data_IF_601253204016
#
_entry.id   IF_601253204016
#
_cell.length_a   1.000
_cell.length_b   1.000
_cell.length_c   1.000
_cell.angle_alpha   90.00
_cell.angle_beta   90.00
_cell.angle_gamma   90.00
#
_symmetry.space_group_name_H-M   'P 1'
#
loop_
_entity.id
_entity.type
_entity.pdbx_description
1 polymer ?
#
# COMPACT_ATOMS: atom_id res chain seq x y z
N UNK A 1 9.02 -12.68 -18.51
CA UNK A 1 8.90 -14.14 -18.09
C UNK A 1 7.50 -14.17 -17.70
N UNK A 2 7.37 -14.85 -18.76
CA UNK A 2 5.47 -15.98 -18.83
C UNK A 2 5.24 -16.62 -17.92
N UNK A 3 3.78 -16.99 -17.41
CA UNK A 3 3.23 -17.70 -16.65
C UNK A 3 3.74 -18.55 -17.14
N UNK A 4 3.87 -19.59 -17.91
CA UNK A 4 4.30 -20.61 -18.43
C UNK A 4 5.46 -21.57 -18.19
N UNK A 5 6.78 -20.16 -18.34
CA UNK A 5 8.11 -19.84 -18.20
C UNK A 5 8.43 -20.24 -16.13
N UNK A 6 7.49 -19.31 -15.72
CA UNK A 6 7.69 -19.24 -14.27
C UNK A 6 7.17 -21.01 -13.51
N UNK A 7 6.11 -21.24 -14.30
CA UNK A 7 5.49 -22.72 -13.97
C UNK A 7 6.38 -24.17 -14.05
N UNK A 8 7.68 -23.45 -15.40
CA UNK A 8 8.44 -24.70 -15.93
C UNK A 8 9.52 -24.68 -15.06
N UNK A 9 9.95 -23.22 -14.85
CA UNK A 9 11.06 -23.57 -13.78
C UNK A 9 10.70 -23.18 -12.47
N UNK A 10 9.56 -23.61 -11.69
CA UNK A 10 9.21 -23.47 -10.30
C UNK A 10 10.02 -23.90 -9.17
N UNK A 11 10.77 -25.22 -9.88
CA UNK A 11 12.01 -25.70 -8.49
C UNK A 11 13.33 -25.31 -8.58
N UNK A 12 13.80 -23.87 -9.82
CA UNK A 12 14.79 -23.13 -9.95
C UNK A 12 14.65 -22.22 -9.31
N UNK A 13 13.60 -21.90 -9.37
CA UNK A 13 12.94 -20.07 -8.03
C UNK A 13 13.13 -20.79 -7.39
N UNK A 14 12.61 -21.67 -6.85
CA UNK A 14 12.11 -22.27 -5.28
C UNK A 14 13.82 -22.78 -4.80
N UNK A 15 14.69 -22.96 -5.30
CA UNK A 15 15.81 -23.27 -4.80
C UNK A 15 16.85 -22.17 -5.11
N UNK A 16 16.64 -20.83 -5.87
CA UNK A 16 17.41 -19.30 -5.97
C UNK A 16 16.65 -18.64 -4.36
N UNK A 17 15.98 -19.24 -4.26
CA UNK A 17 14.93 -17.94 -3.57
C UNK A 17 15.75 -19.36 -1.97
N UNK A 18 15.65 -20.43 -1.76
CA UNK A 18 16.41 -21.00 -0.54
C UNK A 18 18.18 -20.42 -0.57
N UNK A 19 18.98 -20.12 -1.51
CA UNK A 19 19.68 -19.91 -1.77
C UNK A 19 20.51 -18.58 -1.47
N UNK A 20 19.81 -17.45 -1.27
CA UNK A 20 19.62 -15.90 -1.78
C UNK A 20 19.19 -15.63 -0.33
N UNK A 21 19.89 -16.11 0.91
CA UNK A 21 20.15 -14.89 1.98
C UNK A 21 21.65 -14.17 1.49
N UNK A 22 21.68 -13.68 0.27
CA UNK A 22 22.45 -12.33 -0.54
C UNK A 22 21.74 -10.67 0.55
N UNK A 23 22.23 -10.41 1.32
CA UNK A 23 21.98 -9.08 1.46
C UNK A 23 22.37 -8.59 0.18
N UNK A 24 20.79 -8.11 -0.51
CA UNK A 24 20.55 -7.29 -1.48
C UNK A 24 21.65 -5.67 -1.11
N UNK A 25 23.05 -6.29 -1.77
CA UNK A 25 23.64 -4.55 -1.64
C UNK A 25 22.58 -3.04 -2.40
N UNK A 26 22.20 -2.48 -1.47
CA UNK A 26 21.42 -1.51 -1.33
C UNK A 26 22.45 -0.36 -2.54
N UNK A 27 21.18 -1.58 -4.27
CA UNK A 27 21.52 -0.90 -5.29
C UNK A 27 20.13 0.60 -5.35
N UNK A 28 19.81 0.83 -3.60
CA UNK A 28 19.33 2.73 -3.62
C UNK A 28 20.42 3.19 -4.45
N UNK A 29 20.99 3.19 -5.24
CA UNK A 29 21.81 4.03 -5.58
C UNK A 29 20.66 4.98 -6.63
N UNK A 30 19.94 5.92 -5.32
CA UNK A 30 19.80 7.21 -6.36
C UNK A 30 18.33 7.00 -6.87
N UNK A 31 17.60 6.35 -6.19
CA UNK A 31 16.13 6.92 -6.35
C UNK A 31 16.13 8.32 -6.06
N UNK A 32 16.03 9.18 -6.62
CA UNK A 32 16.17 10.65 -6.35
C UNK A 32 14.94 10.97 -5.93
N UNK A 33 15.27 11.44 -4.56
CA UNK A 33 14.49 11.71 -3.29
C UNK A 33 12.92 12.85 -3.94
N UNK A 34 13.19 13.04 -5.21
CA UNK A 34 12.24 13.92 -6.15
C UNK A 34 11.14 12.90 -5.98
N UNK A 35 11.27 10.87 -5.95
CA UNK A 35 9.79 10.92 -6.20
C UNK A 35 9.00 10.86 -4.52
N UNK A 36 9.05 12.78 -4.17
CA UNK A 36 7.90 12.90 -3.21
C UNK A 36 6.27 12.12 -3.77
N UNK A 37 5.89 11.58 -2.64
CA UNK A 37 4.60 11.87 -2.52
C UNK A 37 3.50 10.32 -3.47
N UNK A 38 3.83 8.68 -2.85
CA UNK A 38 2.74 7.86 -3.18
C UNK A 38 1.86 8.02 -1.97
N UNK A 39 2.38 8.61 -1.10
CA UNK A 39 0.68 9.23 -0.34
C UNK A 39 0.18 10.27 -0.62
N UNK A 40 -0.47 10.66 -1.55
CA UNK A 40 -1.39 11.40 -1.94
C UNK A 40 -2.18 11.64 -1.39
N UNK A 41 -2.06 12.15 0.18
CA UNK A 41 -3.34 12.96 0.92
C UNK A 41 -3.37 13.90 0.14
N UNK A 42 -4.95 13.95 -0.60
CA UNK A 42 -5.77 15.02 -1.17
C UNK A 42 -6.47 14.96 0.23
N UNK A 43 -6.05 16.03 0.60
CA UNK A 43 -6.82 17.14 1.70
C UNK A 43 -7.24 17.60 0.63
N UNK A 44 -8.62 17.11 0.39
CA UNK A 44 -9.60 17.53 -0.02
C UNK A 44 -10.54 18.67 0.77
N UNK A 45 -9.56 20.16 1.01
CA UNK A 45 -10.72 21.08 1.64
C UNK A 45 -11.48 21.32 1.18
N UNK A 46 -13.10 20.68 1.70
CA UNK A 46 -14.26 20.84 2.07
C UNK A 46 -14.82 21.48 3.07
N UNK A 47 -15.00 22.75 3.21
CA UNK A 47 -15.69 23.99 3.94
C UNK A 47 -15.86 23.23 5.48
N UNK A 48 -15.99 21.74 6.03
CA UNK A 48 -17.13 21.25 6.98
C UNK A 48 -16.46 20.23 7.28
N UNK A 49 -14.66 20.11 7.64
CA UNK A 49 -13.79 19.63 8.07
C UNK A 49 -14.28 19.34 9.89
N UNK A 50 -14.64 17.76 10.38
CA UNK A 50 -14.86 17.59 11.66
C UNK A 50 -13.24 18.19 12.54
N UNK A 51 -13.37 18.98 12.90
CA UNK A 51 -12.21 19.44 14.02
C UNK A 51 -11.59 17.95 14.23
N UNK A 52 -10.21 17.61 14.29
CA UNK A 52 -9.41 16.13 14.18
C UNK A 52 -10.18 14.97 13.22
N UNK A 53 -10.19 15.24 12.17
CA UNK A 53 -10.24 14.15 11.33
C UNK A 53 -9.86 14.69 10.09
N UNK A 54 -8.97 13.58 8.88
CA UNK A 54 -8.61 13.96 7.89
C UNK A 54 -8.94 12.49 6.87
N UNK A 55 -9.29 13.10 5.46
CA UNK A 55 -9.98 12.32 4.88
C UNK A 55 -8.50 12.16 3.95
N UNK A 56 -8.74 10.60 3.86
CA UNK A 56 -7.58 10.04 3.07
C UNK A 56 -7.75 9.21 2.24
N UNK A 57 -7.19 9.26 1.11
CA UNK A 57 -7.39 8.22 -0.09
C UNK A 57 -5.61 7.19 -0.14
N UNK A 58 -5.21 6.41 0.03
CA UNK A 58 -4.00 5.47 0.45
C UNK A 58 -3.88 4.88 -0.59
N UNK A 59 -2.84 4.11 -1.16
CA UNK A 59 -2.22 3.38 -2.19
C UNK A 59 -1.61 2.29 -1.14
N UNK A 60 -1.97 1.20 -1.53
CA UNK A 60 -1.17 0.51 -0.08
C UNK A 60 -0.82 -0.93 -0.70
N UNK A 61 -1.12 -0.84 -2.24
CA UNK A 61 -0.35 -2.43 -2.94
C UNK A 61 -0.97 -1.77 -4.03
N UNK A 62 0.33 -2.59 -5.48
CA UNK A 62 0.24 -2.64 -6.12
C UNK A 62 0.64 -3.87 -7.29
N UNK A 63 0.06 -4.05 -8.49
CA UNK A 63 -0.11 -5.38 -9.45
C UNK A 63 0.90 -4.77 -10.11
N UNK A 64 1.62 -5.97 -10.82
CA UNK A 64 2.33 -6.07 -11.93
C UNK A 64 3.84 -5.53 -11.60
N UNK A 65 4.17 -5.49 -10.07
CA UNK A 65 5.64 -5.11 -9.67
C UNK A 65 6.45 -6.32 -8.46
N UNK A 66 7.72 -6.40 -8.97
CA UNK A 66 8.10 -7.20 -8.18
C UNK A 66 8.53 -6.43 -7.44
N UNK A 67 8.50 -7.18 -6.02
CA UNK A 67 8.81 -6.87 -4.88
C UNK A 67 10.26 -7.00 -4.06
N UNK A 68 10.70 -6.75 -2.74
CA UNK A 68 12.14 -7.28 -2.30
C UNK A 68 12.32 -8.70 -2.09
N UNK A 69 10.88 -9.17 -1.48
CA UNK A 69 10.82 -10.52 -1.33
C UNK A 69 10.98 -11.35 -2.61
N UNK A 70 10.52 -11.00 -3.81
CA UNK A 70 11.02 -11.45 -5.14
C UNK A 70 9.23 -11.91 -5.87
N UNK A 71 8.16 -11.26 -4.78
CA UNK A 71 6.42 -11.93 -5.31
C UNK A 71 6.00 -10.63 -5.82
N UNK A 72 5.12 -11.07 -6.63
CA UNK A 72 4.41 -10.01 -7.89
C UNK A 72 2.73 -10.38 -7.36
N UNK A 73 2.31 -9.35 -7.31
CA UNK A 73 0.50 -9.40 -7.56
C UNK A 73 -0.07 -8.93 -8.73
N UNK A 74 -0.82 -9.92 -9.15
CA UNK A 74 -1.60 -9.91 -9.69
C UNK A 74 -2.80 -9.30 -10.13
N UNK A 75 -3.37 -8.67 -11.68
CA UNK A 75 -4.75 -7.81 -11.25
C UNK A 75 -5.46 -8.79 -11.05
N UNK A 76 -6.44 -8.44 -10.20
CA UNK A 76 -7.95 -8.95 -9.41
C UNK A 76 -7.56 -9.56 -8.33
N UNK A 77 -6.36 -9.42 -7.51
CA UNK A 77 -6.14 -9.88 -6.80
C UNK A 77 -6.84 -10.52 -5.11
N UNK A 78 -7.25 -8.63 -5.30
CA UNK A 78 -8.14 -8.66 -4.05
C UNK A 78 -9.43 -8.42 -4.52
N UNK A 79 -10.19 -8.67 -5.34
CA UNK A 79 -11.74 -8.71 -5.60
C UNK A 79 -12.55 -9.53 -4.70
N UNK A 80 -11.73 -10.58 -4.46
CA UNK A 80 -12.64 -11.78 -3.44
C UNK A 80 -12.91 -11.10 -1.69
N UNK A 81 -11.82 -10.52 -1.58
CA UNK A 81 -11.54 -10.07 0.20
C UNK A 81 -12.16 -8.70 0.01
N UNK A 82 -12.05 -8.09 -0.97
CA UNK A 82 -13.30 -6.81 -1.09
C UNK A 82 -14.43 -7.12 -0.70
N UNK A 83 -14.90 -7.86 -1.89
CA UNK A 83 -16.06 -8.85 -2.02
C UNK A 83 -16.62 -8.95 -0.84
N UNK A 84 -16.29 -9.71 -0.12
CA UNK A 84 -16.65 -10.50 0.99
C UNK A 84 -16.48 -9.39 2.26
N UNK A 85 -16.73 -7.91 2.09
CA UNK A 85 -16.42 -7.02 2.82
C UNK A 85 -15.95 -7.63 4.54
N UNK A 86 -14.91 -8.27 4.87
CA UNK A 86 -14.39 -8.65 5.98
C UNK A 86 -13.82 -7.18 6.74
N UNK A 87 -13.74 -7.19 8.12
CA UNK A 87 -13.15 -6.57 8.69
C UNK A 87 -11.97 -6.00 8.16
N UNK A 88 -11.45 -4.81 7.58
CA UNK A 88 -10.39 -4.55 7.40
C UNK A 88 -9.79 -3.25 8.28
N UNK A 89 -8.30 -3.20 8.92
CA UNK A 89 -7.65 -2.63 9.53
C UNK A 89 -6.33 -1.92 8.94
N UNK A 90 -6.35 0.07 9.18
CA UNK A 90 -5.27 0.36 8.86
C UNK A 90 -4.58 0.37 9.65
N UNK A 91 -3.65 -0.41 10.19
CA UNK A 91 -2.13 -0.73 11.12
C UNK A 91 -1.57 -0.02 11.28
N UNK A 92 -0.67 0.89 11.99
CA UNK A 92 0.91 1.11 12.55
C UNK A 92 1.39 -0.41 12.39
N UNK A 93 3.11 -0.26 11.41
CA UNK A 93 3.68 -1.38 11.56
C UNK A 93 3.42 -3.06 11.59
N UNK A 94 1.76 -3.27 11.02
CA UNK A 94 0.86 -4.33 11.19
C UNK A 94 0.39 -4.88 12.51
N UNK A 95 0.77 -4.12 13.43
CA UNK A 95 0.77 -4.47 14.86
C UNK A 95 -0.89 -4.44 15.02
N UNK A 96 -1.80 -5.59 15.43
CA UNK A 96 -2.68 -5.69 16.04
C UNK A 96 -3.16 -5.48 17.66
N UNK A 97 -2.57 -4.10 17.83
CA UNK A 97 -3.10 -3.53 18.78
C UNK A 97 -3.63 -2.64 18.80
N UNK A 98 -4.82 -2.26 20.21
CA UNK A 98 -6.02 -0.90 19.94
C UNK A 98 -4.64 0.57 19.92
N UNK A 99 -4.00 0.33 20.74
CA UNK A 99 -2.72 1.76 20.33
C UNK A 99 -1.99 1.85 19.02
N UNK A 100 -1.89 0.91 18.30
CA UNK A 100 -1.71 0.93 16.64
C UNK A 100 -2.99 0.84 15.32
N UNK A 101 -4.38 0.99 15.94
CA UNK A 101 -5.05 0.79 15.35
C UNK A 101 -5.26 2.39 14.72
N UNK A 102 -4.96 2.49 13.46
CA UNK A 102 -5.08 4.08 12.67
C UNK A 102 -6.38 4.67 12.05
N UNK A 103 -7.36 3.26 11.95
CA UNK A 103 -8.65 3.14 10.98
C UNK A 103 -8.82 1.90 11.04
N UNK A 104 -10.22 1.89 10.90
CA UNK A 104 -11.09 0.40 10.38
C UNK A 104 -12.48 0.74 9.94
N UNK A 105 -12.59 -0.40 9.46
CA UNK A 105 -13.68 -0.16 8.16
C UNK A 105 -15.62 -0.05 8.78
N UNK A 106 -15.63 -0.29 9.97
CA UNK A 106 -16.26 0.06 11.45
C UNK A 106 -16.78 1.11 11.51
N UNK A 107 -15.72 1.99 11.93
CA UNK A 107 -15.95 3.12 12.95
C UNK A 107 -14.95 3.91 12.24
N UNK A 108 -14.62 4.11 10.87
CA UNK A 108 -13.43 5.02 10.58
C UNK A 108 -13.86 5.40 9.10
N UNK A 109 -15.35 4.82 8.62
CA UNK A 109 -15.59 4.58 7.02
C UNK A 109 -14.12 4.30 6.32
N UNK A 110 -13.54 3.43 6.84
CA UNK A 110 -12.14 2.46 5.21
C UNK A 110 -12.85 1.80 4.55
N UNK A 111 -12.46 2.06 3.41
CA UNK A 111 -13.62 1.15 2.32
C UNK A 111 -12.22 0.86 1.30
N UNK A 112 -11.81 -0.67 1.31
CA UNK A 112 -10.88 -0.93 0.09
C UNK A 112 -11.48 -0.65 -0.97
N UNK A 113 -10.73 -0.37 -2.14
CA UNK A 113 -11.41 -0.73 -3.69
C UNK A 113 -9.93 -1.13 -4.45
N UNK A 114 -10.43 -1.93 -5.80
CA UNK A 114 -8.98 -1.89 -6.65
C UNK A 114 -9.42 -0.87 -7.65
N UNK A 115 -8.47 -0.06 -8.28
CA UNK A 115 -8.45 1.03 -9.10
C UNK A 115 -7.27 0.53 -10.23
N UNK A 116 -7.79 1.16 -10.81
CA UNK A 116 -6.10 0.83 -11.83
C UNK A 116 -5.74 2.24 -12.38
N UNK A 117 -4.31 2.52 -12.63
CA UNK A 117 -3.66 3.66 -12.64
C UNK A 117 -2.54 3.71 -13.42
N UNK A 118 -2.06 4.31 -14.23
CA UNK A 118 -0.71 4.54 -14.89
C UNK A 118 0.51 4.85 -14.04
N UNK A 119 1.51 4.31 -14.49
CA UNK A 119 2.87 3.82 -13.31
C UNK A 119 2.89 5.78 -13.25
N UNK A 120 2.90 6.54 -14.27
CA UNK A 120 2.90 8.03 -14.32
C UNK A 120 2.23 9.08 -12.98
N UNK A 121 1.07 8.12 -12.78
CA UNK A 121 -0.16 9.22 -12.01
C UNK A 121 0.61 8.27 -10.24
N UNK A 122 1.07 7.71 -10.36
CA UNK A 122 1.73 6.85 -9.24
C UNK A 122 3.16 7.63 -8.87
N UNK A 123 4.03 8.53 -9.48
CA UNK A 123 4.84 8.90 -9.64
C UNK A 123 6.29 8.13 -10.04
N UNK A 124 5.80 7.18 -10.84
CA UNK A 124 6.65 5.97 -11.30
C UNK A 124 7.61 6.57 -12.88
N UNK A 125 8.44 5.88 -12.94
CA UNK A 125 9.29 6.49 -14.38
C UNK A 125 8.68 5.10 -15.03
N UNK A 126 7.79 4.37 -15.02
CA UNK A 126 7.53 2.68 -16.08
C UNK A 126 6.47 3.62 -16.85
N UNK A 127 6.55 2.26 -17.79
CA UNK A 127 5.66 2.21 -18.99
C UNK A 127 4.05 1.57 -18.60
N UNK A 128 2.86 1.69 -19.18
CA UNK A 128 1.87 1.02 -18.88
C UNK A 128 0.92 1.09 -17.45
N UNK A 129 0.68 0.09 -17.21
CA UNK A 129 -0.61 0.51 -15.86
C UNK A 129 -0.12 -0.71 -14.84
N UNK A 130 -0.90 -0.30 -13.82
CA UNK A 130 -1.15 -1.18 -12.46
C UNK A 130 -2.51 -0.94 -12.20
N UNK A 131 -2.74 -2.13 -11.29
CA UNK A 131 -4.28 -2.06 -10.49
C UNK A 131 -3.74 -1.50 -9.13
N UNK A 132 -4.20 -0.84 -8.20
CA UNK A 132 -3.67 -0.69 -6.66
C UNK A 132 -4.88 -1.17 -6.19
N UNK A 133 -4.81 -1.65 -4.83
CA UNK A 133 -5.17 -1.68 -3.35
C UNK A 133 -5.84 0.09 -2.71
N UNK A 134 -6.83 0.43 -3.20
CA UNK A 134 -6.85 1.47 -2.44
C UNK A 134 -7.48 1.92 -1.15
N UNK A 135 -7.21 2.52 -0.06
CA UNK A 135 -8.43 2.83 1.08
C UNK A 135 -8.34 4.50 1.03
N UNK A 136 -9.80 4.56 1.25
CA UNK A 136 -10.41 5.50 1.52
C UNK A 136 -11.16 5.38 2.71
N UNK A 137 -10.45 6.67 4.00
CA UNK A 137 -10.36 5.88 5.19
C UNK A 137 -10.55 7.73 5.96
N UNK A 138 -10.96 7.87 7.01
CA UNK A 138 -11.40 8.87 7.26
C UNK A 138 -10.41 8.34 9.10
N UNK A 139 -9.05 9.48 9.02
CA UNK A 139 -7.95 9.03 10.01
C UNK A 139 -8.45 10.07 11.06
N UNK A 140 -8.68 9.50 12.32
CA UNK A 140 -9.18 10.65 13.49
C UNK A 140 -7.88 10.65 14.52
N UNK A 141 -7.52 11.85 14.99
CA UNK A 141 -7.08 12.31 16.08
C UNK A 141 -7.60 11.38 16.98
N UNK A 142 -8.55 11.17 17.58
CA UNK A 142 -9.42 10.66 18.48
C UNK A 142 -8.47 8.96 19.30
N UNK A 143 -8.23 8.80 17.65
CA UNK A 143 -7.94 7.15 17.86
C UNK A 143 -6.58 7.05 17.60
N UNK A 144 -6.18 7.47 16.81
CA UNK A 144 -4.33 7.81 17.50
C UNK A 144 -4.06 8.83 16.46
N UNK A 145 -3.20 9.68 17.62
CA UNK A 145 -3.33 11.00 17.96
C UNK A 145 -1.66 10.84 17.49
N UNK A 146 -0.62 10.20 17.17
CA UNK A 146 0.28 10.21 16.74
C UNK A 146 0.59 9.77 15.13
N UNK A 147 -0.14 8.70 14.77
CA UNK A 147 -0.16 8.82 13.49
C UNK A 147 -1.58 9.39 12.96
N UNK A 148 -2.06 10.21 12.87
CA UNK A 148 -2.69 11.34 12.83
C UNK A 148 -2.06 12.37 12.45
N UNK A 149 -1.27 13.01 13.53
CA UNK A 149 -0.15 13.69 12.74
C UNK A 149 1.24 13.48 11.98
N UNK A 150 1.54 12.18 11.65
CA UNK A 150 2.26 11.92 10.44
C UNK A 150 1.68 11.64 9.76
N UNK A 151 0.57 11.52 8.87
CA UNK A 151 -0.58 11.73 8.08
C UNK A 151 -0.80 13.26 7.86
N UNK A 152 -1.44 14.04 8.68
CA UNK A 152 -1.36 14.90 8.26
C UNK A 152 -0.39 15.94 8.07
N UNK A 153 1.11 15.51 8.67
CA UNK A 153 2.70 16.44 8.11
C UNK A 153 3.14 15.81 6.92
N UNK A 154 2.68 14.34 6.47
CA UNK A 154 2.98 14.16 5.37
C UNK A 154 4.25 12.91 5.17
N UNK A 155 4.26 12.74 6.78
CA UNK A 155 5.47 11.66 6.67
C UNK A 155 5.64 10.63 6.56
N UNK A 156 4.35 9.98 6.53
CA UNK A 156 4.11 8.46 6.05
C UNK A 156 4.32 8.61 4.58
N UNK A 157 5.15 7.43 3.97
CA UNK A 157 5.67 7.41 3.01
C UNK A 157 5.09 6.37 2.00
N UNK A 158 4.77 5.66 2.57
CA UNK A 158 4.77 3.75 2.26
C UNK A 158 3.45 3.14 3.18
N UNK A 159 3.03 2.24 2.43
CA UNK A 159 2.12 1.29 2.69
C UNK A 159 2.23 -0.06 2.25
N UNK A 160 1.80 -1.06 3.12
CA UNK A 160 1.81 -2.62 2.56
C UNK A 160 1.10 -3.30 3.14
N UNK A 161 0.84 -4.56 2.69
CA UNK A 161 -0.45 -5.25 3.24
C UNK A 161 0.48 -6.19 4.29
N UNK A 162 0.06 -6.25 5.37
CA UNK A 162 0.39 -7.58 6.25
C UNK A 162 -0.37 -9.02 6.02
N UNK A 163 0.80 -9.89 5.85
CA UNK A 163 0.62 -11.10 5.74
C UNK A 163 0.44 -12.60 6.85
#
# INVERSE_FOLDING_TARGET
MTIEEIVKNKELIIAQKKGTIKFADPVIQSLDLSHKRLATVKAEMDNEMEIGVLKAELVINTTNLIDSHMDCHIPNLWNKSIKEQKTIFLLQEHEMEFSKIIADSVNDNLKASAKDFSWSELGFNFKGNTQALVFNTDIKEKRNEFMYKQYKNGYVLEHSVGM
#
